data_IF_154447396011
#
_entry.id   IF_154447396011
#
_cell.length_a   1.000
_cell.length_b   1.000
_cell.length_c   1.000
_cell.angle_alpha   90.00
_cell.angle_beta   90.00
_cell.angle_gamma   90.00
#
_symmetry.space_group_name_H-M   'P 1'
#
loop_
_entity.id
_entity.type
_entity.pdbx_description
1 polymer ?
#
# COMPACT_ATOMS: atom_id res chain seq x y z
N UNK A 1 -43.95 -14.96 12.36
CA UNK A 1 -42.54 -15.72 11.32
C UNK A 1 -42.67 -15.43 9.99
N UNK A 2 -41.46 -14.18 9.96
CA UNK A 2 -40.87 -13.85 8.30
C UNK A 2 -39.57 -14.10 8.36
N UNK A 3 -39.72 -14.92 7.31
CA UNK A 3 -38.55 -15.42 6.44
C UNK A 3 -37.81 -14.25 6.19
N UNK A 4 -36.73 -14.23 6.53
CA UNK A 4 -35.84 -12.95 5.98
C UNK A 4 -34.75 -14.09 5.21
N UNK A 5 -35.04 -13.20 3.48
CA UNK A 5 -34.76 -13.34 2.61
C UNK A 5 -33.45 -12.62 2.23
N UNK A 6 -32.50 -13.25 2.63
CA UNK A 6 -30.88 -12.60 2.78
C UNK A 6 -30.76 -11.93 0.93
N UNK A 7 -30.44 -10.77 0.66
CA UNK A 7 -30.26 -10.34 -0.56
C UNK A 7 -28.70 -10.35 -0.95
N UNK A 8 -28.28 -11.47 -1.68
CA UNK A 8 -26.67 -11.45 -1.95
C UNK A 8 -26.23 -10.51 -2.33
N UNK A 9 -25.21 -10.00 -1.41
CA UNK A 9 -24.51 -9.35 -1.05
C UNK A 9 -23.92 -8.54 -2.41
N UNK A 10 -23.42 -7.57 -2.80
CA UNK A 10 -23.52 -6.92 -4.55
C UNK A 10 -21.85 -7.94 -4.54
N UNK A 11 -21.56 -8.92 -5.41
CA UNK A 11 -20.02 -9.01 -5.68
C UNK A 11 -19.70 -7.77 -6.16
N UNK A 12 -18.67 -7.46 -5.50
CA UNK A 12 -17.34 -6.29 -5.71
C UNK A 12 -17.01 -6.18 -7.55
N UNK A 13 -17.42 -4.98 -7.67
CA UNK A 13 -17.36 -4.68 -9.28
C UNK A 13 -16.07 -4.77 -9.33
N UNK A 14 -15.03 -5.11 -9.94
CA UNK A 14 -13.73 -5.50 -10.55
C UNK A 14 -13.58 -4.20 -11.22
N UNK A 15 -13.15 -3.29 -10.20
CA UNK A 15 -12.58 -1.80 -10.98
C UNK A 15 -10.97 -1.97 -11.43
N UNK A 16 -11.33 -1.29 -12.67
CA UNK A 16 -9.90 -1.54 -13.55
C UNK A 16 -8.55 -0.97 -12.66
N UNK A 17 -7.56 -1.69 -12.38
CA UNK A 17 -6.29 -0.95 -11.92
C UNK A 17 -6.12 -0.29 -12.32
N UNK A 18 -5.82 0.96 -11.66
CA UNK A 18 -4.95 2.03 -13.04
C UNK A 18 -4.18 2.54 -11.73
N UNK A 19 -3.95 1.93 -10.34
CA UNK A 19 -2.90 2.37 -9.85
C UNK A 19 -1.00 2.08 -9.96
N UNK A 20 -0.98 1.59 -10.65
CA UNK A 20 0.05 0.64 -10.86
C UNK A 20 0.83 -0.39 -10.04
N UNK A 21 0.18 -0.25 -8.79
CA UNK A 21 0.23 -1.82 -7.96
C UNK A 21 -0.03 -2.97 -9.19
N UNK A 22 0.60 -4.31 -8.68
CA UNK A 22 0.01 -5.40 -8.91
C UNK A 22 -1.34 -5.84 -8.64
N UNK A 23 -2.27 -6.56 -9.08
CA UNK A 23 -3.90 -6.75 -8.88
C UNK A 23 -3.57 -7.49 -7.77
N UNK A 24 -3.17 -8.47 -7.25
CA UNK A 24 -2.65 -9.04 -6.09
C UNK A 24 -2.33 -8.27 -4.68
N UNK A 25 -1.22 -7.46 -4.60
CA UNK A 25 -0.84 -6.58 -3.80
C UNK A 25 -2.16 -5.56 -3.55
N UNK A 26 -2.98 -5.05 -4.39
CA UNK A 26 -3.74 -4.18 -4.34
C UNK A 26 -5.08 -4.52 -3.80
N UNK A 27 -5.67 -6.12 -4.02
CA UNK A 27 -6.97 -6.77 -3.50
C UNK A 27 -6.16 -6.89 -2.16
N UNK A 28 -4.92 -7.49 -1.97
CA UNK A 28 -4.64 -8.00 -0.50
C UNK A 28 -4.24 -7.00 0.54
N UNK A 29 -4.15 -5.67 0.31
CA UNK A 29 -3.86 -4.61 0.65
C UNK A 29 -5.12 -3.90 1.69
N UNK A 30 -5.86 -3.78 0.44
CA UNK A 30 -7.18 -3.45 0.48
C UNK A 30 -8.11 -4.59 1.48
N UNK A 31 -7.83 -5.96 1.23
CA UNK A 31 -8.95 -6.81 2.14
C UNK A 31 -8.14 -6.90 3.61
N UNK A 32 -6.45 -6.95 3.38
CA UNK A 32 -6.00 -6.39 5.40
C UNK A 32 -6.39 -5.07 5.81
N UNK A 33 -6.68 -3.94 5.16
CA UNK A 33 -6.93 -2.80 5.91
C UNK A 33 -8.37 -2.24 5.81
N UNK A 34 -9.09 -2.77 5.20
CA UNK A 34 -10.29 -2.36 5.03
C UNK A 34 -10.58 -0.72 3.84
N UNK A 35 -9.42 -0.09 3.26
CA UNK A 35 -9.16 0.47 2.76
C UNK A 35 -9.25 0.58 1.52
N UNK A 36 -9.48 1.60 0.60
CA UNK A 36 -9.03 1.45 -0.65
C UNK A 36 -7.97 2.10 -1.72
N UNK A 37 -7.40 1.27 -1.83
CA UNK A 37 -5.85 1.85 -2.94
C UNK A 37 -6.25 2.29 -4.49
N UNK A 38 -7.55 2.75 -4.67
CA UNK A 38 -7.91 3.42 -6.11
C UNK A 38 -7.68 4.60 -6.13
N UNK A 39 -6.59 5.26 -5.24
CA UNK A 39 -6.26 6.57 -5.50
C UNK A 39 -4.47 6.64 -5.38
N UNK A 40 -3.84 5.37 -4.98
CA UNK A 40 -2.67 4.91 -4.99
C UNK A 40 -1.73 5.42 -6.47
N UNK A 41 -1.00 5.81 -6.96
CA UNK A 41 0.04 5.75 -7.82
C UNK A 41 0.92 5.65 -7.86
N UNK A 42 1.51 3.95 -8.34
CA UNK A 42 3.07 3.92 -8.24
C UNK A 42 3.72 4.37 -9.60
N UNK A 43 5.10 5.16 -9.21
CA UNK A 43 6.11 5.35 -9.98
C UNK A 43 7.23 4.61 -10.33
N UNK A 44 7.17 3.39 -11.24
CA UNK A 44 8.70 2.71 -11.16
C UNK A 44 9.74 3.56 -12.29
N UNK A 45 11.11 3.12 -11.97
CA UNK A 45 11.95 3.32 -12.66
C UNK A 45 12.73 5.16 -11.72
N UNK A 46 11.58 5.53 -11.06
CA UNK A 46 11.83 6.56 -10.71
C UNK A 46 13.02 7.36 -10.08
N UNK A 47 13.80 8.18 -10.54
CA UNK A 47 15.76 8.74 -10.15
C UNK A 47 15.16 9.40 -8.70
N UNK A 48 14.00 9.34 -8.54
CA UNK A 48 13.95 10.58 -7.31
C UNK A 48 14.42 9.89 -5.61
N UNK A 49 14.16 8.52 -5.47
CA UNK A 49 14.36 7.95 -4.45
C UNK A 49 15.99 7.79 -4.28
N UNK A 50 16.70 7.60 -5.35
CA UNK A 50 18.18 8.06 -5.23
C UNK A 50 19.04 9.30 -4.92
N UNK A 51 18.01 10.45 -5.09
CA UNK A 51 18.67 11.99 -4.49
C UNK A 51 17.90 11.54 -2.89
N UNK A 52 17.39 10.80 -2.55
CA UNK A 52 17.40 10.80 -0.70
C UNK A 52 17.78 9.10 -0.50
N UNK A 53 19.15 8.82 -1.17
CA UNK A 53 19.96 7.26 -0.89
C UNK A 53 18.91 6.56 -0.29
N UNK A 54 17.50 6.42 -1.21
CA UNK A 54 16.51 5.22 -0.88
C UNK A 54 16.32 4.13 -1.98
N UNK A 55 15.55 3.01 -1.70
CA UNK A 55 15.17 2.44 -3.02
C UNK A 55 13.53 2.76 -3.48
N UNK A 56 13.22 3.25 -2.14
CA UNK A 56 11.89 3.85 -2.58
C UNK A 56 10.96 4.37 -1.70
N UNK A 57 10.10 5.23 -1.63
CA UNK A 57 9.00 5.57 -0.65
C UNK A 57 7.42 5.62 -1.07
N UNK A 58 6.86 6.16 0.08
CA UNK A 58 5.57 6.47 -0.27
C UNK A 58 5.35 7.82 0.50
N UNK A 59 4.75 8.68 -0.18
CA UNK A 59 4.52 9.88 0.17
C UNK A 59 2.80 9.98 -0.13
N UNK A 60 2.09 10.11 1.25
CA UNK A 60 0.80 10.19 0.76
C UNK A 60 -0.15 8.99 -0.20
N UNK A 61 -0.24 9.41 -1.32
CA UNK A 61 -0.61 8.28 -2.27
C UNK A 61 0.07 7.82 -3.23
N UNK A 62 1.66 8.34 -3.36
CA UNK A 62 2.37 8.14 -4.12
C UNK A 62 3.74 7.19 -3.72
N UNK A 63 3.87 6.40 -4.74
CA UNK A 63 4.60 5.21 -4.11
C UNK A 63 5.73 5.28 -5.42
N UNK A 64 7.06 5.71 -4.87
CA UNK A 64 8.14 6.14 -5.95
C UNK A 64 9.22 4.94 -5.56
N UNK A 65 9.46 4.10 -7.25
CA UNK A 65 10.18 2.93 -6.36
C UNK A 65 11.48 3.23 -8.09
N UNK A 66 12.99 3.28 -7.20
CA UNK A 66 13.74 2.71 -8.07
C UNK A 66 13.91 2.19 -8.98
N UNK A 67 14.91 2.03 -10.24
CA UNK A 67 14.82 1.00 -10.87
C UNK A 67 15.26 -0.44 -10.07
N UNK A 68 14.50 -1.80 -10.51
CA UNK A 68 14.91 -3.10 -10.25
C UNK A 68 14.80 -2.93 -8.58
N UNK A 69 13.79 -2.10 -8.18
CA UNK A 69 13.30 -2.30 -6.79
C UNK A 69 11.30 -2.84 -6.29
N UNK A 70 11.09 -2.96 -7.93
CA UNK A 70 9.31 -3.42 -7.84
C UNK A 70 9.17 -4.56 -6.76
N UNK A 71 9.93 -5.14 -6.36
CA UNK A 71 9.83 -6.18 -5.45
C UNK A 71 9.42 -5.61 -3.43
N UNK A 72 9.82 -4.42 -3.79
CA UNK A 72 9.13 -3.49 -2.33
C UNK A 72 8.34 -3.04 -2.07
N UNK A 73 7.36 -3.46 -3.66
CA UNK A 73 5.86 -2.34 -3.83
C UNK A 73 4.95 -2.28 -2.59
N UNK A 74 4.75 -3.82 -2.44
CA UNK A 74 3.74 -4.22 -1.30
C UNK A 74 4.11 -4.01 0.26
N UNK A 75 5.72 -3.46 0.40
CA UNK A 75 5.63 -3.13 1.94
C UNK A 75 5.23 -1.43 1.74
N UNK A 76 5.83 -0.52 0.48
CA UNK A 76 5.64 0.90 0.37
C UNK A 76 3.87 0.99 0.11
N UNK A 77 3.00 -0.27 -0.21
CA UNK A 77 1.48 0.24 0.09
C UNK A 77 1.35 0.22 1.54
N UNK A 78 1.80 -0.83 1.86
CA UNK A 78 1.56 -1.00 3.44
C UNK A 78 1.83 0.59 4.62
N UNK A 79 2.81 1.29 4.28
CA UNK A 79 3.24 2.37 4.63
C UNK A 79 2.02 3.62 3.95
N UNK A 80 1.38 3.00 2.99
CA UNK A 80 0.27 4.01 2.57
C UNK A 80 -1.10 4.02 3.70
N UNK A 81 -1.20 2.64 4.25
CA UNK A 81 -2.38 2.64 5.21
C UNK A 81 -2.11 3.03 5.86
N UNK A 82 -0.47 2.89 6.57
CA UNK A 82 -0.39 3.60 8.09
C UNK A 82 -0.41 4.87 7.86
N UNK A 83 -0.17 5.93 7.02
CA UNK A 83 -0.31 7.12 6.47
C UNK A 83 -1.58 7.57 6.73
N UNK A 84 -2.47 6.62 5.91
CA UNK A 84 -4.10 7.26 5.95
C UNK A 84 -4.35 6.54 7.07
N UNK A 85 -4.39 6.15 8.42
CA UNK A 85 -4.15 5.89 9.73
C UNK A 85 -4.03 6.82 10.60
N UNK A 86 -3.09 7.81 9.95
CA UNK A 86 -2.56 8.65 10.85
C UNK A 86 -1.59 8.42 11.74
N UNK A 87 -0.88 7.30 12.20
CA UNK A 87 -0.24 6.95 12.95
C UNK A 87 1.52 7.25 12.17
N UNK A 88 1.46 7.93 10.98
CA UNK A 88 3.15 8.42 10.69
C UNK A 88 3.08 9.65 10.97
N UNK A 89 3.31 10.12 12.23
CA UNK A 89 3.22 11.39 12.89
C UNK A 89 5.01 11.30 12.48
N UNK A 90 5.53 12.31 12.11
CA UNK A 90 6.57 12.75 11.73
C UNK A 90 7.93 12.81 13.04
N UNK A 91 8.59 12.21 12.81
CA UNK A 91 9.60 11.70 14.17
C UNK A 91 10.85 12.73 14.04
N UNK A 92 11.17 12.85 12.42
CA UNK A 92 12.69 13.17 11.70
C UNK A 92 12.51 13.75 10.48
N UNK A 93 13.31 14.74 9.94
CA UNK A 93 12.42 15.76 8.99
C UNK A 93 14.41 14.93 8.12
N UNK A 94 14.64 14.40 6.99
CA UNK A 94 14.96 14.44 5.65
C UNK A 94 14.94 15.06 4.69
N UNK A 95 15.98 15.83 3.82
CA UNK A 95 15.78 16.25 2.52
C UNK A 95 14.85 17.64 2.76
N UNK A 96 14.45 18.14 3.97
CA UNK A 96 13.00 19.16 4.11
C UNK A 96 12.01 18.10 4.12
N UNK A 97 11.77 16.64 3.98
CA UNK A 97 10.33 16.14 3.93
C UNK A 97 10.07 15.70 5.35
N UNK A 98 9.07 15.70 6.54
CA UNK A 98 8.97 15.39 7.41
C UNK A 98 8.57 13.56 7.19
N UNK A 99 9.75 12.78 7.85
CA UNK A 99 9.49 11.12 8.01
C UNK A 99 9.51 10.53 9.33
N UNK A 100 8.56 9.16 9.02
CA UNK A 100 8.49 8.32 10.21
C UNK A 100 9.63 7.40 10.15
N UNK A 101 10.61 7.18 11.42
CA UNK A 101 11.92 6.56 11.65
C UNK A 101 11.64 4.91 12.45
N UNK A 102 10.63 4.93 12.57
CA UNK A 102 10.28 4.02 14.03
C UNK A 102 10.18 2.97 13.17
N UNK A 103 10.72 1.72 13.97
CA UNK A 103 11.15 0.91 13.54
C UNK A 103 10.47 -0.83 14.03
N UNK A 104 9.02 -0.36 14.64
CA UNK A 104 7.84 -0.87 14.73
C UNK A 104 6.43 -0.72 13.65
N UNK A 105 7.08 0.53 12.71
CA UNK A 105 6.18 0.77 11.94
C UNK A 105 6.76 -0.01 10.53
N UNK A 106 7.74 0.03 10.28
CA UNK A 106 8.61 -0.95 9.38
C UNK A 106 8.34 -2.14 9.15
N UNK A 107 8.61 -3.16 10.92
CA UNK A 107 8.48 -4.29 10.04
C UNK A 107 7.09 -4.71 10.40
N UNK A 108 6.00 -3.73 10.75
CA UNK A 108 4.56 -3.92 10.23
C UNK A 108 4.08 -4.04 8.67
N UNK A 109 5.40 -3.10 8.29
CA UNK A 109 5.16 -2.86 6.64
C UNK A 109 5.38 -4.11 5.76
N UNK A 110 6.57 -4.53 6.25
CA UNK A 110 7.10 -5.70 6.10
C UNK A 110 6.42 -6.77 6.18
N UNK A 111 5.53 -7.04 7.64
CA UNK A 111 5.28 -8.33 7.58
C UNK A 111 3.84 -8.58 6.75
N UNK A 112 3.17 -7.14 7.02
CA UNK A 112 1.50 -6.68 6.35
C UNK A 112 1.81 -6.73 4.85
N UNK A 113 2.57 -6.48 4.44
CA UNK A 113 2.93 -6.09 3.10
C UNK A 113 2.91 -7.30 2.41
N UNK A 114 4.15 -8.41 3.13
CA UNK A 114 4.32 -9.93 2.80
C UNK A 114 2.80 -10.60 3.01
N UNK A 115 2.22 -10.52 3.74
CA UNK A 115 0.81 -11.23 3.88
C UNK A 115 -0.20 -10.76 2.90
N UNK A 116 -0.13 -9.32 2.98
CA UNK A 116 -0.59 -8.65 1.81
C UNK A 116 -0.90 -9.32 0.16
N UNK A 117 0.34 -9.16 -0.14
CA UNK A 117 0.86 -10.53 -1.27
C UNK A 117 0.70 -11.68 -1.43
N UNK A 118 0.23 -12.26 -0.14
CA UNK A 118 -0.01 -13.69 -0.15
C UNK A 118 -1.32 -13.94 0.03
N UNK A 119 -1.92 -13.11 0.49
CA UNK A 119 -3.63 -12.86 0.68
C UNK A 119 -4.68 -13.02 -0.83
N UNK A 120 -3.75 -11.51 -1.28
CA UNK A 120 -4.20 -11.21 -2.50
C UNK A 120 -4.84 -12.24 -3.74
N UNK A 121 -3.08 -13.20 -3.38
CA UNK A 121 -3.19 -13.98 -4.68
C UNK A 121 -4.55 -14.75 -4.76
N UNK A 122 -4.84 -15.45 -3.84
CA UNK A 122 -5.85 -15.77 -3.47
C UNK A 122 -7.61 -15.33 -3.89
N UNK A 123 -7.19 -13.93 -4.11
CA UNK A 123 -8.56 -13.15 -4.09
C UNK A 123 -8.79 -12.52 -5.39
N UNK A 124 -7.70 -12.59 -6.22
CA UNK A 124 -7.44 -12.08 -7.80
C UNK A 124 -7.15 -13.09 -8.80
#
# INVERSE_FOLDING_TARGET
MYQEEQEPAPMPVQRKNNTGLPDHIKAGVEHLSGMSMDHVRVSYNSPRPAQLNAHAYAQGNRILMAPGQAHHVAHEAWHVVQQAQGRVAPTTQFAGQAINDSPALEREADVMGAKAASVGRGLV
#
